data_IF_466403766027
#
_entry.id   IF_466403766027
#
_cell.length_a   1.000
_cell.length_b   1.000
_cell.length_c   1.000
_cell.angle_alpha   90.00
_cell.angle_beta   90.00
_cell.angle_gamma   90.00
#
_symmetry.space_group_name_H-M   'P 1'
#
loop_
_entity.id
_entity.type
_entity.pdbx_description
1 polymer ?
#
# COMPACT_ATOMS: atom_id res chain seq x y z
N UNK A 1 -11.37 -7.31 2.62
CA UNK A 1 -10.04 -6.81 2.58
C UNK A 1 -10.01 -6.01 3.43
N UNK A 2 -8.66 -5.09 3.30
CA UNK A 2 -8.50 -4.31 4.53
C UNK A 2 -8.08 -3.19 3.88
N UNK A 3 -8.83 -1.92 4.36
CA UNK A 3 -8.21 -1.19 3.49
C UNK A 3 -6.60 -0.62 4.05
N UNK A 4 -5.03 -0.21 2.57
CA UNK A 4 -4.81 -0.15 3.29
C UNK A 4 -3.83 1.90 3.58
N UNK A 5 -4.21 2.26 2.37
CA UNK A 5 -4.32 3.70 2.24
C UNK A 5 -4.25 4.04 0.65
N UNK A 6 -3.30 5.43 0.47
CA UNK A 6 -3.70 6.26 -0.23
C UNK A 6 -1.83 6.07 -0.92
N UNK A 7 -2.27 5.79 -2.47
CA UNK A 7 -1.02 6.36 -2.59
C UNK A 7 -0.71 7.31 -3.00
N UNK A 8 1.03 7.97 -2.32
CA UNK A 8 1.62 9.50 -2.73
C UNK A 8 2.56 9.50 -3.83
N UNK A 9 3.37 8.65 -4.05
CA UNK A 9 4.14 8.82 -5.33
C UNK A 9 4.67 7.55 -5.18
N UNK A 10 5.72 7.13 -6.92
CA UNK A 10 6.38 6.51 -7.25
C UNK A 10 7.73 6.41 -6.30
N UNK A 11 8.37 5.66 -5.76
CA UNK A 11 9.91 5.68 -5.41
C UNK A 11 10.85 4.76 -6.34
N UNK A 12 11.94 4.93 -6.74
CA UNK A 12 12.49 3.49 -7.67
C UNK A 12 12.13 2.75 -8.60
N UNK A 13 12.51 1.75 -9.05
CA UNK A 13 11.99 0.97 -9.98
C UNK A 13 10.69 0.27 -9.51
N UNK A 14 9.55 0.67 -9.82
CA UNK A 14 8.22 0.09 -9.72
C UNK A 14 7.83 0.31 -7.81
N UNK A 15 8.46 0.83 -7.05
CA UNK A 15 7.72 0.72 -6.03
C UNK A 15 6.95 1.78 -5.34
N UNK A 16 5.89 1.81 -4.83
CA UNK A 16 4.57 2.94 -4.18
C UNK A 16 5.39 3.03 -2.76
N UNK A 17 5.05 4.63 -2.52
CA UNK A 17 4.72 4.87 -0.63
C UNK A 17 3.40 4.88 -1.00
N UNK A 18 2.95 4.26 0.15
CA UNK A 18 1.10 4.22 0.63
C UNK A 18 1.35 5.40 1.60
N UNK A 19 0.30 6.11 2.06
CA UNK A 19 -0.01 6.62 3.21
C UNK A 19 -0.75 5.93 3.80
N UNK A 20 -0.66 5.03 5.16
CA UNK A 20 -1.98 4.89 5.63
C UNK A 20 -2.93 5.46 6.52
N UNK A 21 -4.30 5.08 6.47
CA UNK A 21 -4.79 5.58 7.01
C UNK A 21 -4.88 5.64 8.28
N UNK A 22 -5.62 6.57 9.23
CA UNK A 22 -5.12 6.90 10.97
C UNK A 22 -5.53 5.29 11.29
N UNK A 23 -4.78 4.84 12.27
CA UNK A 23 -4.53 3.95 13.34
C UNK A 23 -4.64 4.50 14.44
N UNK A 24 -6.20 4.40 15.43
CA UNK A 24 -7.16 4.15 16.34
C UNK A 24 -6.55 3.30 17.21
N UNK A 25 -6.14 3.96 18.64
CA UNK A 25 -5.55 3.29 19.53
C UNK A 25 -6.59 1.65 19.73
N UNK A 26 -7.81 1.64 19.49
CA UNK A 26 -8.87 0.76 19.81
C UNK A 26 -8.37 -0.16 18.69
N UNK A 27 -7.94 0.36 18.02
CA UNK A 27 -7.59 -0.73 16.75
C UNK A 27 -5.92 -1.09 16.33
N UNK A 28 -5.37 -0.83 17.05
CA UNK A 28 -4.03 -1.47 17.16
C UNK A 28 -3.95 -2.77 17.06
N UNK A 29 -4.60 -3.33 17.58
CA UNK A 29 -4.80 -4.76 17.67
C UNK A 29 -4.97 -5.30 16.21
N UNK A 30 -5.94 -4.63 15.33
CA UNK A 30 -5.94 -5.06 14.44
C UNK A 30 -5.09 -5.08 13.17
N UNK A 31 -3.18 -4.90 14.11
CA UNK A 31 -2.48 -5.15 13.52
C UNK A 31 -1.93 -4.10 12.01
N UNK A 32 -0.58 -3.97 11.37
CA UNK A 32 -0.36 -3.54 10.82
C UNK A 32 -0.33 -5.10 9.89
N UNK A 33 -0.35 -4.63 8.38
CA UNK A 33 -0.41 -5.33 6.97
C UNK A 33 1.26 -6.44 7.33
N UNK A 34 0.93 -7.68 7.58
CA UNK A 34 2.11 -8.36 7.31
C UNK A 34 3.28 -8.36 5.94
N UNK A 35 4.37 -8.14 6.21
CA UNK A 35 4.98 -8.50 5.13
C UNK A 35 4.80 -9.76 4.38
N UNK A 36 5.35 -9.28 2.65
CA UNK A 36 4.54 -9.59 2.16
C UNK A 36 3.15 -10.00 1.27
N UNK A 37 1.93 -9.34 2.26
CA UNK A 37 0.86 -9.01 2.24
C UNK A 37 0.49 -8.28 0.82
N UNK A 38 -0.71 -9.10 -0.05
CA UNK A 38 -0.92 -8.40 -1.24
C UNK A 38 -1.60 -7.81 -0.96
N UNK A 39 -0.91 -6.06 -2.02
CA UNK A 39 -1.67 -4.62 -2.20
C UNK A 39 -2.44 -5.51 -3.81
N UNK A 40 -3.86 -4.47 -3.76
CA UNK A 40 -4.57 -4.67 -4.75
C UNK A 40 -5.55 -2.90 -5.07
N UNK A 41 -6.18 -3.23 -6.00
CA UNK A 41 -6.77 -1.50 -6.18
C UNK A 41 -7.84 -1.97 -5.80
N UNK A 42 -9.20 -1.19 -6.27
CA UNK A 42 -10.32 -1.09 -6.08
C UNK A 42 -11.12 -1.90 -7.19
N UNK A 43 -10.56 -2.51 -8.08
CA UNK A 43 -10.86 -3.22 -8.85
C UNK A 43 -10.25 -5.02 -9.09
N UNK A 44 -9.51 -5.82 -7.62
CA UNK A 44 -8.95 -6.49 -7.28
C UNK A 44 -7.97 -7.03 -7.99
N UNK A 45 -6.58 -5.83 -8.55
CA UNK A 45 -6.20 -6.27 -9.67
C UNK A 45 -5.18 -6.48 -8.59
N UNK A 46 -3.89 -7.04 -8.86
CA UNK A 46 -3.02 -7.44 -7.67
C UNK A 46 -1.65 -6.39 -8.11
N UNK A 47 -1.45 -5.57 -7.68
CA UNK A 47 -0.64 -4.20 -7.52
C UNK A 47 0.90 -4.90 -7.21
N UNK A 48 0.86 -5.85 -5.72
CA UNK A 48 2.28 -5.56 -5.67
C UNK A 48 2.37 -6.39 -4.46
N UNK A 49 3.55 -6.13 -3.23
CA UNK A 49 3.09 -7.11 -2.03
C UNK A 49 4.14 -5.71 -1.07
N UNK A 50 3.52 -5.53 0.27
CA UNK A 50 4.02 -4.51 1.73
C UNK A 50 5.80 -5.21 1.73
N UNK A 51 6.74 -4.32 1.74
CA UNK A 51 7.82 -4.86 1.53
C UNK A 51 8.46 -3.83 3.26
N UNK A 52 8.06 -2.90 2.98
CA UNK A 52 8.27 -2.55 4.50
C UNK A 52 7.23 -1.22 5.31
N UNK A 53 7.48 -1.62 6.84
CA UNK A 53 6.19 -0.52 7.61
C UNK A 53 7.02 0.40 8.54
N UNK A 54 6.51 1.72 8.02
CA UNK A 54 7.75 2.93 9.02
C UNK A 54 6.54 4.02 8.87
N UNK A 55 7.42 4.87 10.02
CA UNK A 55 6.71 6.26 10.11
C UNK A 55 6.22 6.60 11.55
N UNK A 56 5.32 7.17 11.80
CA UNK A 56 4.45 7.44 12.90
C UNK A 56 3.52 6.19 13.43
N UNK A 57 3.37 5.87 14.28
CA UNK A 57 2.26 4.64 14.62
C UNK A 57 0.86 4.63 14.36
N UNK A 58 0.29 6.17 14.44
CA UNK A 58 -0.68 6.64 14.17
C UNK A 58 -1.32 6.66 12.78
N UNK A 59 -0.22 7.15 11.75
CA UNK A 59 -0.12 7.43 10.35
C UNK A 59 1.16 6.71 9.57
N UNK A 60 1.11 5.38 9.34
CA UNK A 60 2.27 4.59 9.01
C UNK A 60 2.64 4.89 7.71
N UNK A 61 3.28 4.79 6.59
CA UNK A 61 3.81 4.67 5.91
C UNK A 61 4.17 3.02 5.64
N UNK A 62 4.03 2.40 3.74
CA UNK A 62 3.57 1.41 3.72
C UNK A 62 4.68 1.29 2.07
N UNK A 63 6.07 0.89 2.00
CA UNK A 63 6.65 0.71 0.55
C UNK A 63 5.95 -0.36 -0.09
N UNK A 64 5.68 -0.62 -0.57
CA UNK A 64 5.10 -1.77 -1.96
C UNK A 64 5.66 -1.86 -2.96
N UNK A 65 6.14 -3.28 -3.10
CA UNK A 65 6.93 -3.44 -4.33
C UNK A 65 6.33 -4.13 -5.35
N UNK A 66 6.34 -3.21 -6.33
CA UNK A 66 5.31 -3.92 -7.81
C UNK A 66 5.66 -5.02 -8.48
N UNK A 67 4.79 -5.89 -9.04
CA UNK A 67 4.89 -6.98 -9.72
C UNK A 67 5.37 -6.60 -11.04
N UNK A 68 5.83 -7.61 -11.58
CA UNK A 68 7.06 -6.76 -12.87
C UNK A 68 5.72 -7.21 -14.56
N UNK A 69 4.41 -7.32 -13.85
CA UNK A 69 3.84 -7.61 -15.30
C UNK A 69 2.96 -6.09 -15.10
N UNK A 70 2.34 -5.35 -14.04
CA UNK A 70 2.43 -4.20 -14.20
C UNK A 70 2.98 -2.98 -15.07
N UNK A 71 2.27 -2.58 -16.29
CA UNK A 71 2.87 -1.64 -16.20
C UNK A 71 3.04 -0.31 -15.93
N UNK A 72 4.30 0.67 -16.50
CA UNK A 72 4.68 1.92 -16.17
C UNK A 72 3.48 3.09 -15.90
N UNK A 73 3.09 2.44 -16.76
CA UNK A 73 0.89 3.71 -17.07
C UNK A 73 0.50 3.54 -16.19
N UNK A 74 0.17 1.96 -15.53
CA UNK A 74 -0.87 1.44 -14.68
C UNK A 74 -0.32 2.12 -13.26
N UNK A 75 1.09 1.91 -12.99
CA UNK A 75 1.21 2.55 -11.94
C UNK A 75 1.74 3.78 -11.88
N UNK A 76 1.92 4.87 -13.05
CA UNK A 76 0.93 6.03 -12.98
C UNK A 76 -0.22 6.80 -12.24
N UNK A 77 -1.02 5.76 -12.56
CA UNK A 77 -2.50 6.24 -12.45
C UNK A 77 -3.06 5.66 -10.79
N UNK A 78 -2.37 4.45 -10.50
CA UNK A 78 -2.38 4.39 -8.63
C UNK A 78 -1.98 5.97 -7.87
N UNK A 79 -1.17 6.99 -8.95
CA UNK A 79 -1.40 8.12 -7.74
C UNK A 79 -2.61 8.69 -7.55
N UNK A 80 -1.95 8.97 -6.28
CA UNK A 80 -3.41 9.41 -5.45
C UNK A 80 -4.80 8.63 -5.13
N UNK A 81 -4.37 7.16 -5.80
CA UNK A 81 -5.94 6.00 -5.67
C UNK A 81 -5.58 5.50 -4.14
N UNK A 82 -6.77 4.97 -3.73
CA UNK A 82 -6.71 4.14 -2.44
C UNK A 82 -6.47 2.81 -3.10
N UNK A 83 -5.05 1.76 -2.08
CA UNK A 83 -5.30 0.49 -2.30
C UNK A 83 -5.76 0.05 -0.82
N UNK A 84 -5.91 -1.62 -1.06
CA UNK A 84 -6.03 -2.45 -0.16
C UNK A 84 -4.98 -3.62 -0.12
N UNK A 85 -5.48 -3.98 1.25
CA UNK A 85 -4.63 -5.79 1.43
C UNK A 85 -5.55 -6.72 1.41
N UNK A 86 -5.58 -7.73 0.95
CA UNK A 86 -5.44 -9.11 0.98
C UNK A 86 -5.30 -9.93 2.17
#
# INVERSE_FOLDING_TARGET
MKRLGKVLHRTGVKNLIIRGDEVKPENVSDGFPKLNSVVVDKALNRIGTVISVFGPVGHPYFLVKGFKRTTDSEFRALINERVYIR
#
